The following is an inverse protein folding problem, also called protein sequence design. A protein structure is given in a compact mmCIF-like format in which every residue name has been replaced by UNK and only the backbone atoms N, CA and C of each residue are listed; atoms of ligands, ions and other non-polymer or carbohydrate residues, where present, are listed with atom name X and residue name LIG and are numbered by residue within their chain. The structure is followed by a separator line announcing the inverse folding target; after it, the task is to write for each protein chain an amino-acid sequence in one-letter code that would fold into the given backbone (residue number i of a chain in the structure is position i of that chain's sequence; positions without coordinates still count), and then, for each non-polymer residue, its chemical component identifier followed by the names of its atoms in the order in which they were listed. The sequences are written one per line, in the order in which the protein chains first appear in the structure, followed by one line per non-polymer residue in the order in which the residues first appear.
data_IF_397789779414
#
_entry.id   IF_397789779414
#
_cell.length_a   1.000
_cell.length_b   1.000
_cell.length_c   1.000
_cell.angle_alpha   90.00
_cell.angle_beta   90.00
_cell.angle_gamma   90.00
#
_symmetry.space_group_name_H-M   'P 1'
#
loop_
_entity.id
_entity.type
_entity.pdbx_description
1 polymer ?
#
# COMPACT_ATOMS: atom_id res chain seq x y z
N UNK A 1 19.20 18.04 9.95
CA UNK A 1 18.29 16.55 9.34
C UNK A 1 16.97 17.11 10.65
N UNK A 2 15.57 17.44 10.88
CA UNK A 2 14.66 17.21 11.45
C UNK A 2 14.28 16.30 11.90
N UNK A 3 14.38 15.30 12.33
CA UNK A 3 13.78 14.04 12.71
C UNK A 3 12.43 14.50 13.06
N UNK A 4 11.70 14.06 12.17
CA UNK A 4 10.14 14.28 11.85
C UNK A 4 9.49 12.75 12.90
N UNK A 5 9.42 13.15 14.39
CA UNK A 5 8.98 12.22 14.85
C UNK A 5 7.24 12.80 14.73
N UNK A 6 7.00 10.94 14.39
CA UNK A 6 5.27 11.00 14.33
C UNK A 6 4.84 10.65 15.17
N UNK A 7 4.05 11.52 15.82
CA UNK A 7 3.13 10.95 17.36
C UNK A 7 2.26 10.22 17.35
N UNK A 8 1.57 9.42 18.02
CA UNK A 8 0.50 8.41 18.68
C UNK A 8 -1.13 8.97 17.60
N UNK A 9 -1.09 10.08 17.35
CA UNK A 9 -2.68 10.47 16.85
C UNK A 9 -1.92 10.79 15.41
N UNK A 10 -0.62 11.10 14.82
CA UNK A 10 -0.55 10.80 13.16
C UNK A 10 -0.46 9.43 12.96
N UNK A 11 0.12 8.75 14.18
CA UNK A 11 -0.10 7.19 13.35
C UNK A 11 -1.71 6.84 13.18
N UNK A 12 -2.61 6.84 14.06
CA UNK A 12 -3.34 6.90 13.85
C UNK A 12 -4.52 7.51 12.22
N UNK A 13 -3.96 8.88 12.17
CA UNK A 13 -4.48 9.38 11.38
C UNK A 13 -3.86 8.66 9.71
N UNK A 14 -2.52 8.12 9.85
CA UNK A 14 -1.66 7.49 8.75
C UNK A 14 -3.07 6.45 8.39
N UNK A 15 -3.09 5.77 9.70
CA UNK A 15 -3.82 4.21 9.57
C UNK A 15 -4.73 4.28 9.05
N UNK A 16 -5.92 5.61 9.65
CA UNK A 16 -7.00 6.06 8.53
C UNK A 16 -7.41 6.00 7.52
N UNK A 17 -6.19 7.10 6.99
CA UNK A 17 -6.16 7.80 5.86
C UNK A 17 -5.60 6.47 4.70
N UNK A 18 -4.82 5.47 5.34
CA UNK A 18 -4.23 4.32 4.52
C UNK A 18 -5.23 3.05 3.97
N UNK A 19 -5.57 2.60 5.28
CA UNK A 19 -7.22 1.33 5.14
C UNK A 19 -8.10 1.90 5.03
N UNK A 20 -8.52 3.26 5.47
CA UNK A 20 -9.85 4.11 4.77
C UNK A 20 -11.12 3.18 5.87
N UNK A 21 -12.14 2.30 5.66
CA UNK A 21 -12.91 1.50 6.23
C UNK A 21 -12.50 -0.14 5.79
N UNK A 22 -11.78 -0.64 5.33
CA UNK A 22 -11.83 -1.64 4.68
C UNK A 22 -11.32 -2.69 5.87
N UNK A 23 -11.16 -2.60 6.91
CA UNK A 23 -10.90 -3.16 7.89
C UNK A 23 -11.92 -2.85 8.78
N UNK A 24 -12.13 -3.80 10.05
CA UNK A 24 -12.72 -3.66 11.25
C UNK A 24 -12.34 -2.48 12.21
N UNK A 25 -12.76 -1.65 13.25
CA UNK A 25 -11.97 -0.91 14.38
C UNK A 25 -12.69 -1.51 15.29
N UNK A 26 -13.22 -2.76 15.77
CA UNK A 26 -13.14 -3.05 17.13
C UNK A 26 -11.90 -4.38 17.19
N UNK A 27 -11.58 -4.43 17.94
CA UNK A 27 -10.64 -5.74 18.80
C UNK A 27 -11.17 -6.44 18.80
N UNK A 28 -10.52 -7.62 18.14
CA UNK A 28 -10.75 -9.17 17.80
C UNK A 28 -9.81 -9.57 19.38
N UNK A 29 -8.68 -9.06 19.67
CA UNK A 29 -7.89 -10.15 20.23
C UNK A 29 -8.16 -10.19 21.69
N UNK A 30 -8.76 -9.36 22.46
CA UNK A 30 -9.14 -9.60 23.62
C UNK A 30 -10.80 -9.26 23.56
N UNK A 31 -11.51 -9.36 22.79
CA UNK A 31 -12.73 -9.72 22.72
C UNK A 31 -13.50 -10.95 23.22
N UNK A 32 -14.26 -11.02 24.31
CA UNK A 32 -15.56 -12.00 24.12
C UNK A 32 -17.01 -11.94 23.58
N UNK A 33 -16.69 -10.95 22.35
CA UNK A 33 -17.81 -11.26 21.96
C UNK A 33 -17.83 -12.73 20.93
N UNK A 34 -19.07 -12.77 20.95
CA UNK A 34 -19.18 -14.17 19.91
C UNK A 34 -18.44 -14.14 17.99
N UNK A 35 -18.41 -14.47 17.16
CA UNK A 35 -18.36 -14.04 15.80
C UNK A 35 -19.76 -13.46 15.62
N UNK A 36 -20.63 -14.03 16.00
CA UNK A 36 -21.95 -13.40 15.20
C UNK A 36 -22.30 -11.73 16.01
N UNK A 37 -22.17 -11.54 17.20
CA UNK A 37 -22.30 -10.43 17.56
C UNK A 37 -21.18 -9.37 16.81
N UNK A 38 -19.94 -9.61 16.59
CA UNK A 38 -18.69 -9.21 15.42
C UNK A 38 -19.68 -9.18 14.07
N UNK A 39 -20.00 -9.93 13.54
CA UNK A 39 -20.95 -9.67 12.34
C UNK A 39 -21.93 -8.82 12.09
N UNK A 40 -22.56 -8.91 13.55
CA UNK A 40 -23.57 -7.93 13.30
C UNK A 40 -23.32 -6.49 13.73
N UNK A 41 -22.08 -6.14 14.58
CA UNK A 41 -21.64 -4.70 14.76
C UNK A 41 -21.15 -4.41 13.41
N UNK A 42 -20.57 -5.28 12.74
CA UNK A 42 -20.18 -4.83 11.49
C UNK A 42 -21.44 -4.49 10.32
N UNK A 43 -22.51 -4.94 10.43
CA UNK A 43 -23.56 -4.38 9.79
C UNK A 43 -23.77 -3.34 10.03
N UNK A 44 -24.04 -2.83 11.17
CA UNK A 44 -25.04 -1.94 11.93
C UNK A 44 -23.55 -0.81 11.68
N UNK A 45 -22.43 -1.07 10.98
CA UNK A 45 -21.72 0.09 10.62
C UNK A 45 -22.05 0.58 9.34
N UNK A 46 -22.45 -0.56 8.41
CA UNK A 46 -22.86 -0.19 7.20
C UNK A 46 -21.21 -0.98 6.42
N UNK A 47 -20.51 -1.78 6.83
CA UNK A 47 -19.28 -1.85 6.69
C UNK A 47 -19.92 -3.06 5.73
N UNK A 48 -19.99 -3.58 4.16
CA UNK A 48 -20.44 -4.49 3.57
C UNK A 48 -19.20 -5.15 2.51
N UNK A 49 -18.01 -4.34 2.54
CA UNK A 49 -17.24 -4.89 2.24
C UNK A 49 -15.63 -4.95 3.15
N UNK A 50 -15.83 -5.76 3.76
CA UNK A 50 -14.30 -5.90 4.64
C UNK A 50 -13.64 -6.87 4.53
N UNK A 51 -12.70 -6.89 4.71
CA UNK A 51 -11.61 -7.98 4.80
C UNK A 51 -10.52 -8.01 5.68
N UNK A 52 -9.29 -8.30 5.43
CA UNK A 52 -8.14 -8.42 6.12
C UNK A 52 -6.82 -7.94 5.52
N UNK A 53 -5.71 -7.41 6.30
CA UNK A 53 -4.35 -7.30 5.77
C UNK A 53 -3.93 -8.32 6.43
N UNK A 54 -2.72 -8.29 6.22
CA UNK A 54 -1.46 -9.55 6.28
C UNK A 54 -0.16 -8.38 6.90
N UNK A 55 0.29 -9.21 8.11
CA UNK A 55 1.69 -8.59 8.83
C UNK A 55 2.69 -9.48 9.06
N UNK A 56 3.90 -8.89 8.99
CA UNK A 56 5.15 -10.11 9.48
C UNK A 56 6.02 -9.21 10.31
N UNK A 57 6.42 -10.13 11.64
CA UNK A 57 7.65 -9.23 12.52
C UNK A 57 8.70 -9.04 11.82
N UNK A 58 9.34 -10.05 10.93
CA UNK A 58 10.51 -9.01 10.79
C UNK A 58 11.02 -10.09 8.97
N UNK A 59 12.24 -9.34 8.59
CA UNK A 59 12.30 -9.95 7.06
C UNK A 59 12.85 -11.54 7.07
N UNK A 60 13.00 -11.96 8.51
CA UNK A 60 13.60 -13.55 8.06
C UNK A 60 12.21 -14.22 8.34
N UNK A 61 10.90 -14.29 8.53
CA UNK A 61 9.97 -14.40 8.67
C UNK A 61 9.57 -14.69 6.66
N UNK A 62 9.89 -14.15 5.85
CA UNK A 62 9.85 -14.30 4.62
C UNK A 62 10.31 -15.62 3.83
N UNK A 63 9.75 -16.83 3.79
CA UNK A 63 10.37 -18.40 3.78
C UNK A 63 9.97 -18.62 2.39
N UNK A 64 11.39 -19.85 1.78
CA UNK A 64 10.83 -20.65 0.59
C UNK A 64 9.64 -21.48 0.67
N UNK A 65 9.24 -21.76 2.60
CA UNK A 65 8.41 -22.49 2.17
C UNK A 65 6.59 -21.56 2.79
N UNK A 66 7.04 -20.18 2.63
CA UNK A 66 5.77 -19.25 2.68
C UNK A 66 6.07 -18.28 3.61
N UNK A 67 5.04 -17.29 3.52
CA UNK A 67 5.49 -16.19 4.86
C UNK A 67 4.69 -16.61 6.16
N UNK A 68 5.62 -16.54 7.16
CA UNK A 68 5.09 -16.24 8.75
C UNK A 68 4.71 -15.69 9.13
N UNK A 69 3.42 -15.13 9.85
CA UNK A 69 2.70 -13.84 9.88
C UNK A 69 1.54 -14.25 10.35
N UNK A 70 0.36 -12.72 10.55
CA UNK A 70 -0.72 -13.25 11.03
C UNK A 70 -1.46 -12.36 10.19
N UNK A 71 -2.77 -12.33 10.34
CA UNK A 71 -3.96 -11.63 9.62
C UNK A 71 -4.35 -10.96 10.78
N UNK A 72 -4.62 -9.38 10.41
CA UNK A 72 -5.11 -8.40 10.74
C UNK A 72 -6.76 -7.76 10.47
N UNK A 73 -7.46 -7.57 10.96
CA UNK A 73 -8.88 -7.28 10.59
C UNK A 73 -9.53 -6.03 11.89
N UNK A 74 -8.62 -5.74 12.23
CA UNK A 74 -8.70 -4.58 13.38
C UNK A 74 -7.77 -3.38 13.35
N UNK A 75 -8.04 -2.14 13.35
CA UNK A 75 -7.27 -1.22 13.01
C UNK A 75 -6.10 -1.05 14.44
N UNK A 76 -7.50 -0.91 15.70
CA UNK A 76 -6.57 -1.45 17.14
C UNK A 76 -5.29 -2.16 17.06
N UNK A 77 -5.67 -3.63 16.54
CA UNK A 77 -4.70 -4.47 16.54
C UNK A 77 -3.45 -4.12 15.95
N UNK A 78 -3.38 -3.30 14.57
CA UNK A 78 -2.65 -3.23 13.94
C UNK A 78 -1.70 -1.65 14.67
N UNK A 79 -2.28 -0.61 15.48
CA UNK A 79 -1.38 0.23 16.28
C UNK A 79 -0.92 -0.12 17.59
N UNK A 80 -1.45 -1.43 17.77
CA UNK A 80 -0.70 -1.99 18.95
C UNK A 80 0.23 -3.14 19.27
N UNK A 81 0.00 -3.46 17.88
CA UNK A 81 1.14 -4.27 17.24
C UNK A 81 2.79 -3.65 17.03
N UNK A 82 1.93 -2.33 16.46
CA UNK A 82 2.90 -1.53 15.13
C UNK A 82 4.11 -1.71 15.93
N UNK A 83 4.70 -1.77 16.67
CA UNK A 83 6.06 -1.63 16.65
C UNK A 83 6.84 -2.86 17.09
N UNK A 84 5.97 -4.25 16.64
CA UNK A 84 6.57 -5.65 16.66
C UNK A 84 6.64 -5.64 15.41
N UNK A 85 6.22 -4.92 14.36
CA UNK A 85 5.80 -5.22 12.96
C UNK A 85 6.78 -4.77 11.83
N UNK A 86 7.21 -5.60 10.99
CA UNK A 86 8.12 -4.88 9.96
C UNK A 86 7.52 -4.86 8.61
N UNK A 87 6.66 -5.29 7.75
CA UNK A 87 5.75 -5.54 7.24
C UNK A 87 4.67 -5.74 7.07
N UNK A 88 3.66 -4.92 6.29
CA UNK A 88 2.42 -5.46 6.05
C UNK A 88 1.89 -5.20 4.49
N UNK A 89 0.69 -5.62 4.23
CA UNK A 89 -0.09 -5.32 3.05
C UNK A 89 -1.11 -4.42 3.24
N UNK A 90 -0.94 -3.01 2.60
CA UNK A 90 -1.61 -1.28 2.73
C UNK A 90 -2.94 -1.87 2.19
N UNK A 91 -2.95 -2.84 1.15
CA UNK A 91 -4.32 -2.83 0.60
C UNK A 91 -4.90 -4.89 1.08
N UNK A 92 -6.41 -4.29 1.10
CA UNK A 92 -6.81 -5.60 1.95
C UNK A 92 -7.51 -6.50 0.76
N UNK A 93 -7.71 -7.69 1.69
CA UNK A 93 -8.29 -8.99 0.79
C UNK A 93 -9.35 -9.26 1.52
N UNK A 94 -10.16 -9.69 0.20
CA UNK A 94 -11.40 -10.63 0.79
C UNK A 94 -11.13 -12.57 1.14
N UNK A 95 -9.94 -12.81 1.00
CA UNK A 95 -9.88 -14.06 1.25
C UNK A 95 -8.28 -14.21 1.98
N UNK A 96 -8.40 -14.85 3.49
CA UNK A 96 -8.04 -14.93 4.09
C UNK A 96 -7.68 -15.89 4.97
N UNK A 97 -6.20 -16.71 5.45
CA UNK A 97 -6.32 -18.17 6.20
C UNK A 97 -4.85 -18.13 6.59
N UNK A 98 -4.74 -19.51 6.97
CA UNK A 98 -3.36 -19.96 7.52
C UNK A 98 -3.53 -21.41 6.67
N UNK A 99 -2.48 -21.60 6.21
CA UNK A 99 -1.56 -23.15 5.20
C UNK A 99 -2.13 -24.08 6.10
N UNK A 100 -1.62 -24.21 7.46
CA UNK A 100 -2.14 -25.15 8.33
C UNK A 100 -2.74 -24.95 9.17
N UNK A 101 -2.92 -25.94 10.35
CA UNK A 101 -3.28 -26.09 11.34
C UNK A 101 -2.57 -25.25 12.53
N UNK A 102 -1.06 -25.46 12.63
CA UNK A 102 -0.22 -24.55 13.59
C UNK A 102 -0.36 -23.29 13.44
N UNK A 103 -1.28 -22.48 12.43
CA UNK A 103 -1.30 -21.51 11.70
C UNK A 103 -0.33 -20.80 11.58
N UNK A 104 1.10 -21.10 11.52
CA UNK A 104 2.15 -20.66 11.27
C UNK A 104 2.39 -19.75 9.76
N UNK A 105 2.01 -19.90 8.72
CA UNK A 105 2.01 -19.65 7.13
C UNK A 105 1.06 -18.89 7.34
N UNK A 106 0.27 -18.08 6.58
CA UNK A 106 -0.79 -16.91 6.05
C UNK A 106 -0.54 -17.08 4.87
N UNK A 107 -1.92 -17.14 4.19
CA UNK A 107 -2.34 -17.94 2.42
C UNK A 107 -3.37 -16.24 2.66
N UNK A 108 -4.13 -16.25 1.09
CA UNK A 108 -4.74 -15.39 0.81
C UNK A 108 -4.09 -13.94 0.03
N UNK A 109 -2.78 -13.67 0.18
CA UNK A 109 -2.11 -12.02 0.04
C UNK A 109 -2.53 -12.29 -1.67
N UNK A 110 -2.82 -13.10 -2.55
CA UNK A 110 -2.51 -13.26 -4.05
C UNK A 110 -3.45 -12.07 -4.70
N UNK A 111 -2.96 -11.30 -5.72
CA UNK A 111 -3.72 -9.96 -6.50
C UNK A 111 -5.24 -10.58 -6.71
N UNK A 112 -5.62 -11.97 -7.19
CA UNK A 112 -7.03 -12.18 -7.39
C UNK A 112 -7.64 -12.17 -5.85
N UNK A 113 -7.20 -11.87 -5.26
CA UNK A 113 -8.17 -12.34 -3.56
C UNK A 113 -8.36 -10.62 -3.18
N UNK A 114 -7.71 -9.75 -3.59
CA UNK A 114 -7.66 -8.19 -3.79
C UNK A 114 -9.01 -8.18 -2.90
N UNK A 115 -9.80 -7.14 -2.12
CA UNK A 115 -10.76 -6.64 -2.15
C UNK A 115 -10.71 -5.12 -2.59
N UNK A 116 -9.68 -4.63 -2.15
CA UNK A 116 -9.46 -3.24 -2.42
C UNK A 116 -8.49 -2.65 -2.25
N UNK A 117 -8.19 -1.68 -3.04
CA UNK A 117 -6.57 -1.13 -3.39
C UNK A 117 -6.68 0.22 -2.73
N UNK A 118 -6.32 0.55 -1.59
CA UNK A 118 -6.06 1.61 -1.00
C UNK A 118 -4.82 2.56 -1.35
N UNK A 119 -3.85 2.35 -1.68
CA UNK A 119 -2.53 2.35 -2.19
C UNK A 119 -1.58 1.94 -3.36
N UNK A 120 -0.98 3.19 -4.32
CA UNK A 120 0.31 2.76 -4.75
C UNK A 120 1.32 2.98 -3.99
N UNK A 121 2.37 1.82 -4.45
CA UNK A 121 3.38 1.99 -3.44
C UNK A 121 4.98 1.89 -4.77
N UNK A 122 5.92 2.89 -4.57
CA UNK A 122 6.77 2.69 -5.24
C UNK A 122 8.23 1.90 -4.62
N UNK A 123 8.88 1.24 -4.82
CA UNK A 123 10.21 0.70 -3.79
C UNK A 123 11.44 1.65 -4.40
N UNK A 124 12.46 1.72 -3.98
CA UNK A 124 13.59 2.28 -3.96
C UNK A 124 14.34 1.90 -3.42
N UNK A 125 15.23 1.34 -3.64
CA UNK A 125 16.01 -0.01 -2.68
C UNK A 125 17.26 1.01 -3.40
N UNK A 126 17.84 2.27 -2.64
CA UNK A 126 18.92 3.12 -2.45
C UNK A 126 18.89 4.40 -2.17
N UNK A 127 19.87 4.30 -0.89
CA UNK A 127 19.83 5.94 -0.27
C UNK A 127 20.39 6.65 -0.67
N UNK A 128 20.85 6.88 -2.26
CA UNK A 128 22.04 7.69 -2.90
C UNK A 128 21.09 9.07 -3.15
N UNK A 129 19.58 9.40 -3.17
CA UNK A 129 18.80 9.75 -2.96
C UNK A 129 18.47 10.35 -1.45
N UNK A 130 18.50 12.24 -1.54
CA UNK A 130 17.47 12.74 -0.50
C UNK A 130 16.18 12.34 -0.67
N UNK A 131 15.43 12.87 0.53
CA UNK A 131 14.04 12.86 0.41
C UNK A 131 13.39 14.37 -0.78
N UNK A 132 14.53 15.27 -0.25
CA UNK A 132 13.38 16.26 -1.23
C UNK A 132 13.83 15.73 -3.11
N UNK A 133 15.03 15.09 -2.99
CA UNK A 133 15.39 14.39 -4.79
C UNK A 133 14.23 13.74 -5.21
N UNK A 134 13.72 12.89 -4.13
CA UNK A 134 12.30 11.74 -4.50
C UNK A 134 11.25 12.99 -5.21
N UNK A 135 10.88 14.00 -3.81
CA UNK A 135 9.91 15.03 -3.82
C UNK A 135 10.24 15.43 -5.51
N UNK A 136 11.23 15.88 -5.74
CA UNK A 136 11.12 16.89 -7.26
C UNK A 136 11.16 15.71 -8.19
N UNK A 137 11.65 14.64 -8.36
CA UNK A 137 11.39 13.46 -9.25
C UNK A 137 9.86 13.10 -9.17
N UNK A 138 9.07 13.16 -8.38
CA UNK A 138 7.65 13.14 -8.60
C UNK A 138 6.41 14.46 -8.88
N UNK A 139 7.32 15.25 -9.01
CA UNK A 139 6.81 16.72 -9.39
C UNK A 139 7.37 16.35 -10.79
N UNK A 140 8.85 16.30 -11.53
CA UNK A 140 8.90 16.46 -12.97
C UNK A 140 8.11 15.52 -13.67
N UNK A 141 8.32 13.48 -12.99
CA UNK A 141 7.12 12.88 -13.50
C UNK A 141 5.51 13.34 -13.73
N UNK A 142 5.38 14.55 -13.47
CA UNK A 142 3.92 15.26 -13.15
C UNK A 142 3.33 14.59 -12.41
N UNK A 143 3.53 13.71 -11.15
CA UNK A 143 2.40 12.25 -10.53
C UNK A 143 1.87 13.18 -9.72
N UNK A 144 2.41 14.23 -9.20
CA UNK A 144 2.42 15.00 -7.40
C UNK A 144 3.39 14.10 -6.49
N UNK A 145 2.94 15.22 -5.29
CA UNK A 145 3.62 14.46 -4.04
C UNK A 145 3.11 12.92 -3.67
N UNK A 146 3.90 11.96 -3.11
CA UNK A 146 3.42 11.04 -2.17
C UNK A 146 2.99 11.38 -0.86
N UNK A 147 1.88 10.72 -0.64
CA UNK A 147 1.21 11.28 0.38
C UNK A 147 1.94 11.35 1.58
N UNK A 148 2.95 10.03 1.86
CA UNK A 148 4.02 10.29 3.16
C UNK A 148 5.14 8.63 1.97
N UNK A 149 6.20 9.18 3.08
CA UNK A 149 7.58 8.23 2.26
C UNK A 149 8.08 7.75 3.47
N UNK A 150 8.18 6.55 3.39
CA UNK A 150 8.54 5.50 4.49
C UNK A 150 10.28 5.09 4.27
N UNK A 151 11.06 5.70 5.01
CA UNK A 151 12.82 5.32 4.66
C UNK A 151 12.85 3.30 5.21
N UNK A 152 13.10 2.97 4.86
CA UNK A 152 13.88 1.60 5.19
C UNK A 152 15.54 1.73 5.54
N UNK A 153 15.95 0.65 5.85
CA UNK A 153 18.03 0.60 6.05
C UNK A 153 18.35 0.63 4.54
N UNK A 154 18.10 0.41 3.29
CA UNK A 154 18.39 -0.10 2.15
C UNK A 154 17.81 1.57 1.02
N UNK A 155 16.89 2.13 1.58
CA UNK A 155 15.73 3.09 0.62
C UNK A 155 14.78 3.85 0.97
N UNK A 156 13.91 4.03 0.27
CA UNK A 156 12.28 3.96 0.43
C UNK A 156 11.42 3.82 -0.18
N UNK A 157 10.32 3.63 0.48
CA UNK A 157 8.93 3.16 0.04
C UNK A 157 8.11 4.94 -0.15
N UNK A 158 7.55 5.21 -1.42
CA UNK A 158 7.15 6.01 -1.89
C UNK A 158 5.47 5.65 -2.05
N UNK A 159 4.47 6.34 -1.25
CA UNK A 159 2.66 5.98 -1.17
C UNK A 159 2.12 7.27 -2.04
N UNK A 160 1.16 6.17 -2.67
CA UNK A 160 0.42 7.64 -3.58
C UNK A 160 -0.82 7.00 -3.12
N UNK A 161 -1.45 7.43 -1.86
CA UNK A 161 -2.51 7.10 -1.50
C UNK A 161 -3.81 7.27 -2.18
N UNK A 162 -5.27 6.48 -2.25
CA UNK A 162 -5.96 6.88 -2.69
C UNK A 162 -7.22 7.93 -2.18
N UNK A 163 -7.90 8.66 -2.58
CA UNK A 163 -8.55 9.26 -1.17
C UNK A 163 -10.38 8.53 -1.23
N UNK A 164 -10.22 7.57 -2.01
CA UNK A 164 -11.73 6.60 -2.12
C UNK A 164 -10.81 4.98 -2.57
N UNK A 165 -11.06 4.00 -2.02
CA UNK A 165 -10.46 2.63 -2.24
C UNK A 165 -11.32 2.19 -3.64
N UNK A 166 -10.77 1.82 -4.16
CA UNK A 166 -10.89 1.19 -5.77
C UNK A 166 -11.44 -0.30 -5.16
N UNK A 167 -12.59 -0.63 -5.02
CA UNK A 167 -13.11 -2.31 -5.14
C UNK A 167 -12.89 -2.86 -6.17
N UNK A 168 -12.16 -4.03 -6.07
CA UNK A 168 -11.83 -4.93 -7.33
C UNK A 168 -12.74 -6.48 -7.26
N UNK A 169 -13.09 -6.36 -8.44
CA UNK A 169 -13.73 -7.08 -8.90
C UNK A 169 -13.94 -8.45 -9.58
N UNK A 170 -14.43 -9.36 -9.73
CA UNK A 170 -13.94 -10.21 -11.20
C UNK A 170 -14.75 -9.92 -12.96
N UNK A 171 -15.51 -8.79 -12.60
CA UNK A 171 -15.83 -8.47 -13.66
C UNK A 171 -15.40 -8.48 -14.65
N UNK A 172 -15.80 -8.80 -15.76
CA UNK A 172 -15.01 -8.07 -17.15
C UNK A 172 -13.43 -8.91 -16.86
N UNK A 173 -13.31 -9.84 -16.21
CA UNK A 173 -11.93 -10.59 -15.82
C UNK A 173 -11.05 -9.64 -15.08
N UNK A 174 -11.41 -9.12 -14.30
CA UNK A 174 -10.34 -8.02 -13.32
C UNK A 174 -9.96 -6.64 -13.85
N UNK A 175 -10.80 -6.61 -14.86
CA UNK A 175 -10.68 -5.03 -15.67
C UNK A 175 -9.95 -3.90 -14.86
N UNK A 176 -10.40 -3.95 -13.63
CA UNK A 176 -10.05 -2.72 -12.62
C UNK A 176 -8.46 -3.01 -12.08
N UNK A 177 -8.26 -4.08 -12.00
CA UNK A 177 -7.32 -4.86 -11.44
C UNK A 177 -5.89 -4.35 -12.46
N UNK A 178 -6.47 -5.07 -13.71
CA UNK A 178 -5.33 -4.71 -14.92
C UNK A 178 -5.34 -3.20 -15.11
N UNK A 179 -5.89 -2.39 -14.90
CA UNK A 179 -5.61 -0.93 -15.01
C UNK A 179 -5.22 -0.28 -13.73
N UNK A 180 -5.40 -0.57 -12.33
CA UNK A 180 -5.08 -0.25 -11.24
C UNK A 180 -2.87 -1.20 -11.25
N UNK A 181 -2.86 -2.23 -11.95
CA UNK A 181 -1.04 -2.57 -11.94
C UNK A 181 -0.56 -1.94 -13.16
N UNK A 182 -1.19 -1.49 -14.33
CA UNK A 182 -0.91 -0.39 -15.73
C UNK A 182 -0.49 1.01 -14.92
N UNK A 183 -1.29 1.58 -13.95
CA UNK A 183 -0.68 2.81 -13.11
C UNK A 183 0.51 2.43 -12.23
N UNK A 184 0.63 1.10 -11.41
CA UNK A 184 1.77 0.58 -10.75
C UNK A 184 3.11 0.36 -11.83
N UNK A 185 2.99 -0.12 -12.80
CA UNK A 185 3.98 -0.13 -13.58
C UNK A 185 4.15 1.53 -14.39
N UNK A 186 3.84 2.39 -14.43
CA UNK A 186 3.58 3.12 -14.79
C UNK A 186 4.45 4.54 -13.65
N UNK A 187 3.95 4.58 -12.59
CA UNK A 187 5.13 5.15 -11.10
C UNK A 187 5.91 4.28 -11.48
N UNK A 188 6.33 3.09 -11.63
CA UNK A 188 7.40 2.42 -11.35
C UNK A 188 8.64 3.45 -12.51
N UNK A 189 8.07 3.05 -13.73
CA UNK A 189 9.09 4.10 -14.92
C UNK A 189 9.10 5.16 -14.51
N UNK A 190 8.20 6.04 -14.34
CA UNK A 190 8.32 7.25 -14.27
C UNK A 190 9.30 7.91 -13.59
N UNK A 191 9.72 7.08 -12.24
CA UNK A 191 10.58 7.24 -11.24
C UNK A 191 12.08 6.85 -11.39
N UNK A 192 12.14 6.05 -12.54
CA UNK A 192 13.73 5.64 -12.61
C UNK A 192 14.55 6.62 -12.77
N UNK A 193 14.90 8.00 -12.86
CA UNK A 193 15.78 8.53 -12.51
C UNK A 193 16.25 8.79 -10.98
N UNK A 194 15.14 7.69 -9.92
CA UNK A 194 15.61 7.83 -8.91
C UNK A 194 15.74 6.21 -8.35
N UNK A 195 16.15 5.75 -9.32
CA UNK A 195 16.33 3.53 -9.56
C UNK A 195 15.45 3.08 -8.77
N UNK A 196 13.93 3.89 -9.27
CA UNK A 196 12.83 2.93 -8.67
C UNK A 196 12.98 1.45 -9.42
N UNK A 197 12.56 0.54 -8.32
CA UNK A 197 12.36 -1.10 -8.48
C UNK A 197 11.48 -1.42 -9.07
N UNK A 198 11.48 -1.59 -10.91
CA UNK A 198 10.82 -2.05 -11.55
C UNK A 198 10.11 -3.34 -11.69
N UNK A 199 10.60 -4.25 -10.86
CA UNK A 199 10.38 -5.32 -10.45
C UNK A 199 9.56 -6.08 -8.83
N UNK A 200 9.59 -4.17 -8.11
CA UNK A 200 8.64 -4.48 -6.54
C UNK A 200 7.56 -5.04 -7.16
N UNK A 201 6.80 -5.78 -6.02
CA UNK A 201 4.98 -5.91 -6.08
C UNK A 201 4.40 -4.76 -6.39
N UNK A 202 3.36 -5.27 -7.15
CA UNK A 202 2.45 -3.90 -7.19
C UNK A 202 1.53 -3.72 -5.61
N UNK A 203 1.23 -4.66 -5.29
CA UNK A 203 -0.04 -4.66 -4.12
C UNK A 203 0.45 -5.71 -3.12
N UNK A 204 1.57 -6.43 -2.59
CA UNK A 204 1.87 -7.55 -1.96
C UNK A 204 2.47 -6.60 -0.65
N UNK A 205 3.40 -6.94 0.43
CA UNK A 205 3.93 -6.81 1.04
C UNK A 205 4.96 -5.34 1.23
N UNK A 206 4.81 -4.46 2.12
CA UNK A 206 5.77 -3.48 1.97
C UNK A 206 6.17 -3.09 2.97
N UNK A 207 6.80 -2.08 3.86
CA UNK A 207 6.97 -2.01 4.83
C UNK A 207 5.94 -0.81 5.64
N UNK A 208 6.10 -1.31 7.31
CA UNK A 208 5.13 -0.37 7.90
C UNK A 208 4.94 0.35 8.43
N UNK A 209 4.54 1.51 8.07
CA UNK A 209 4.76 3.19 8.45
C UNK A 209 4.75 2.87 10.10
N UNK A 210 5.95 3.42 10.59
CA UNK A 210 6.07 3.82 12.22
C UNK A 210 6.42 5.01 12.54
N UNK A 211 6.25 5.43 13.58
CA UNK A 211 7.14 7.00 14.09
C UNK A 211 8.38 6.97 13.65
N UNK A 212 9.13 6.16 13.55
CA UNK A 212 10.60 6.15 13.33
C UNK A 212 11.27 6.05 12.17
N UNK A 213 10.22 5.54 10.88
CA UNK A 213 10.79 5.62 10.02
C UNK A 213 9.71 6.51 8.45
N UNK A 214 8.94 6.93 9.45
CA UNK A 214 7.85 8.06 8.21
C UNK A 214 8.96 9.19 8.10
N UNK A 215 9.35 9.70 6.76
CA UNK A 215 10.27 10.92 7.06
C UNK A 215 9.97 11.71 5.93
N UNK A 216 8.56 11.65 5.68
CA UNK A 216 7.67 12.42 4.72
C UNK A 216 6.33 12.16 4.48
N UNK A 217 5.33 13.15 5.32
CA UNK A 217 3.97 12.84 5.01
C UNK A 217 3.22 14.21 4.73
N UNK A 218 2.19 13.99 4.00
CA UNK A 218 1.07 15.43 3.77
C UNK A 218 -0.40 14.69 3.21
N UNK A 219 -1.19 14.03 4.57
CA UNK A 219 -2.10 13.11 4.54
C UNK A 219 -3.04 13.58 3.74
N UNK A 220 -4.01 15.27 3.37
CA UNK A 220 -4.32 16.15 2.64
C UNK A 220 -4.39 15.82 1.18
N UNK A 221 -3.10 15.36 0.95
CA UNK A 221 -2.79 14.82 -0.51
C UNK A 221 -2.86 13.00 -0.67
N UNK A 222 -3.69 13.21 -1.01
CA UNK A 222 -4.41 11.63 -1.62
C UNK A 222 -5.28 11.78 -3.45
N UNK A 223 -5.13 10.94 -4.09
CA UNK A 223 -5.33 10.61 -5.23
C UNK A 223 -6.59 10.21 -5.55
N UNK A 224 -7.00 11.13 -6.67
CA UNK A 224 -8.67 10.34 -6.89
C UNK A 224 -7.83 8.87 -8.06
N UNK A 225 -8.73 7.82 -8.28
CA UNK A 225 -8.45 6.92 -9.02
C UNK A 225 -8.00 7.19 -10.64
N UNK A 226 -9.07 8.59 -11.17
CA UNK A 226 -9.63 8.88 -12.08
C UNK A 226 -8.14 9.37 -12.58
N UNK A 227 -8.29 10.52 -11.82
CA UNK A 227 -6.79 11.41 -11.96
C UNK A 227 -5.42 10.54 -12.42
N UNK A 228 -5.18 9.33 -11.77
CA UNK A 228 -4.04 8.24 -11.72
C UNK A 228 -4.10 7.85 -12.94
N UNK A 229 -5.60 7.33 -13.25
CA UNK A 229 -5.96 6.76 -15.06
C UNK A 229 -5.31 7.95 -15.86
N UNK A 230 -5.42 8.98 -16.52
CA UNK A 230 -5.51 10.20 -16.98
C UNK A 230 -4.02 10.44 -17.41
N UNK A 231 -3.56 10.37 -16.04
CA UNK A 231 -1.62 10.30 -15.72
C UNK A 231 -1.01 9.38 -16.42
N UNK A 232 -1.21 8.27 -16.49
CA UNK A 232 -1.13 7.25 -16.60
C UNK A 232 -0.97 6.95 -18.36
N UNK A 233 -2.24 7.24 -18.99
CA UNK A 233 -2.51 7.40 -20.41
C UNK A 233 -1.47 8.35 -20.94
N UNK A 234 -1.15 9.65 -20.01
CA UNK A 234 -0.20 10.23 -20.80
C UNK A 234 1.17 9.90 -20.94
N UNK A 235 1.72 8.75 -19.83
CA UNK A 235 3.01 8.34 -19.92
C UNK A 235 3.03 7.26 -20.94
N UNK A 236 1.91 6.85 -21.38
CA UNK A 236 1.55 5.77 -22.67
C UNK A 236 1.95 6.51 -24.05
N UNK A 237 1.00 7.44 -24.12
CA UNK A 237 1.35 8.04 -24.96
C UNK A 237 2.75 8.84 -24.95
N UNK A 238 3.31 9.38 -24.62
CA UNK A 238 4.67 10.00 -24.43
C UNK A 238 5.73 8.84 -24.90
N UNK A 239 5.55 7.31 -24.37
CA UNK A 239 6.44 6.56 -24.48
C UNK A 239 6.28 6.18 -25.98
N UNK A 240 4.41 6.11 -26.68
CA UNK A 240 4.66 5.67 -27.62
C UNK A 240 5.36 6.77 -28.70
N UNK A 241 5.60 7.94 -28.50
CA UNK A 241 5.91 8.90 -29.60
C UNK A 241 7.75 8.22 -29.88
N UNK A 242 7.92 8.57 -31.24
CA UNK A 242 8.83 8.01 -31.67
C UNK A 242 9.91 9.24 -31.60
N UNK A 243 11.19 8.64 -30.91
CA UNK A 243 12.20 9.47 -31.02
C UNK A 243 12.56 10.37 -32.23
N UNK A 244 11.59 10.84 -32.43
CA UNK A 244 12.43 10.74 -34.37
C UNK A 244 10.97 11.90 -34.64
N UNK A 245 11.86 13.37 -33.81
CA UNK A 245 11.51 14.56 -34.90
C UNK A 245 12.55 15.33 -34.32
N UNK A 246 14.06 15.25 -34.45
CA UNK A 246 15.26 15.76 -34.81
C UNK A 246 14.94 16.77 -36.43
N UNK A 247 14.58 18.17 -36.43
CA UNK A 247 13.99 18.32 -37.28
C UNK A 247 16.27 18.01 -38.65
N UNK A 248 15.67 17.73 -39.44
CA UNK A 248 16.65 17.74 -40.41
C UNK A 248 16.65 19.37 -41.11
N UNK A 249 17.66 19.75 -40.82
CA UNK A 249 18.32 20.82 -41.37
C UNK A 249 18.36 20.92 -42.78
#
# INVERSE_FOLDING_TARGET
MAIFNCSIEEMQQLVDTLLHRGIHTYKQKNSKASLSARVEAAKEEKQTRQGAIFVVRQKADFTANGVKGYIVTSKETLLEDAQQLTHFTPNVYRTFGYTDDSKRYICGFEERNLQQINTFVVDIDTKKYSVNELLMACMDASIGLPTFIVASDRGYQLYFVLESPLFISNKENFRGLKVAKRISDNLKRSLQSVEADLFCNDFGFFRLPTEKNVVYKDFDNQYSFASLIQWSMRQDDDMQRPLFLLPTK
#
